data_IF_507736607335
#
_entry.id   IF_507736607335
#
_cell.length_a   1.000
_cell.length_b   1.000
_cell.length_c   1.000
_cell.angle_alpha   90.00
_cell.angle_beta   90.00
_cell.angle_gamma   90.00
#
_symmetry.space_group_name_H-M   'P 1'
#
loop_
_entity.id
_entity.type
_entity.pdbx_description
1 polymer ?
#
# COMPACT_ATOMS: atom_id res chain seq x y z
N UNK A 1 -17.78 -15.03 7.10
CA UNK A 1 -17.26 -13.66 7.01
C UNK A 1 -16.57 -14.63 6.10
N UNK A 2 -16.17 -13.68 4.67
CA UNK A 2 -15.03 -13.84 4.07
C UNK A 2 -13.68 -13.11 4.95
N UNK A 3 -12.90 -13.60 4.31
CA UNK A 3 -11.36 -13.01 4.48
C UNK A 3 -10.70 -12.87 3.27
N UNK A 4 -10.10 -11.42 3.29
CA UNK A 4 -9.65 -11.20 1.69
C UNK A 4 -8.44 -10.40 2.49
N UNK A 5 -7.08 -10.98 1.66
CA UNK A 5 -5.94 -10.38 2.19
C UNK A 5 -5.66 -9.02 1.29
N UNK A 6 -5.50 -8.37 1.95
CA UNK A 6 -5.19 -6.89 0.62
C UNK A 6 -3.88 -6.42 1.38
N UNK A 7 -3.46 -5.77 0.40
CA UNK A 7 -1.96 -5.22 -0.25
C UNK A 7 -2.25 -3.93 -1.35
N UNK A 8 -0.86 -2.71 -0.72
CA UNK A 8 -0.96 -1.57 -1.87
C UNK A 8 0.28 -1.68 -2.22
N UNK A 9 0.71 -1.37 -3.16
CA UNK A 9 1.94 -0.76 -3.84
C UNK A 9 1.54 0.43 -4.61
N UNK A 10 2.68 1.43 -4.72
CA UNK A 10 1.50 2.74 -5.35
C UNK A 10 3.55 2.80 -5.79
N UNK A 11 4.06 3.12 -7.14
CA UNK A 11 5.32 3.00 -7.41
C UNK A 11 5.15 3.74 -8.50
N UNK A 12 5.41 4.77 -9.11
CA UNK A 12 5.37 4.99 -10.84
C UNK A 12 7.10 5.28 -11.82
N UNK A 13 6.91 4.17 -12.20
CA UNK A 13 8.84 4.67 -12.66
C UNK A 13 8.67 5.35 -14.14
N UNK A 14 9.37 6.12 -14.00
CA UNK A 14 9.83 6.95 -15.06
C UNK A 14 11.36 6.72 -15.14
N UNK A 15 11.84 6.49 -16.70
CA UNK A 15 12.58 5.84 -16.78
C UNK A 15 13.70 6.84 -17.64
N UNK A 16 13.47 7.85 -17.69
CA UNK A 16 14.29 8.88 -18.26
C UNK A 16 15.28 9.88 -16.57
N UNK A 17 13.89 9.47 -15.63
CA UNK A 17 14.34 10.47 -14.35
C UNK A 17 16.12 9.71 -13.83
N UNK A 18 17.25 10.20 -13.57
CA UNK A 18 18.11 9.56 -13.19
C UNK A 18 18.29 9.74 -11.57
N UNK A 19 17.22 9.69 -10.74
CA UNK A 19 17.37 9.83 -9.67
C UNK A 19 16.41 8.36 -9.13
N UNK A 20 17.03 7.18 -8.89
CA UNK A 20 16.14 6.07 -8.57
C UNK A 20 15.50 6.00 -7.12
N UNK A 21 14.19 5.53 -7.38
CA UNK A 21 13.34 5.03 -6.18
C UNK A 21 13.98 4.35 -5.08
N UNK A 22 14.01 4.87 -4.44
CA UNK A 22 14.92 4.60 -2.73
C UNK A 22 14.12 3.60 -1.57
N UNK A 23 14.32 2.71 -0.79
CA UNK A 23 13.17 2.35 0.24
C UNK A 23 13.14 3.47 0.63
N UNK A 24 13.99 4.27 1.33
CA UNK A 24 13.66 5.40 2.46
C UNK A 24 12.68 5.89 1.42
N UNK A 25 12.19 6.21 0.44
CA UNK A 25 11.30 6.91 -0.30
C UNK A 25 9.60 6.28 -0.17
N UNK A 26 9.70 5.52 0.39
CA UNK A 26 8.60 5.20 1.00
C UNK A 26 7.96 5.31 2.37
N UNK A 27 9.17 5.75 3.13
CA UNK A 27 8.85 5.84 4.49
C UNK A 27 8.16 6.94 4.43
N UNK A 28 8.22 7.60 3.81
CA UNK A 28 7.10 9.18 3.46
C UNK A 28 5.60 9.18 3.54
N UNK A 29 5.58 8.31 2.90
CA UNK A 29 4.02 7.74 2.72
C UNK A 29 3.47 6.88 2.70
N UNK A 30 4.07 5.74 3.20
CA UNK A 30 4.13 4.53 4.13
C UNK A 30 4.91 3.25 3.64
N UNK A 31 5.32 2.76 4.66
CA UNK A 31 5.97 1.21 4.90
C UNK A 31 5.32 0.76 5.67
N UNK A 32 4.14 -0.49 5.41
CA UNK A 32 3.42 -1.14 6.35
C UNK A 32 3.84 -2.93 6.18
N UNK A 33 3.40 -3.75 7.22
CA UNK A 33 3.24 -5.39 6.82
C UNK A 33 2.46 -5.99 7.72
N UNK A 34 1.59 -6.56 7.16
CA UNK A 34 0.83 -7.32 7.96
C UNK A 34 -0.55 -6.26 8.30
N UNK A 35 -0.96 -6.98 9.80
CA UNK A 35 -1.88 -6.02 10.29
C UNK A 35 -1.64 -4.44 10.36
N UNK A 36 -0.42 -3.95 10.30
CA UNK A 36 -0.40 -2.53 10.20
C UNK A 36 -0.49 -2.26 9.00
N UNK A 37 -0.94 -2.87 8.04
CA UNK A 37 -1.23 -2.16 6.60
C UNK A 37 -2.70 -1.62 6.78
N UNK A 38 -3.66 -2.60 7.14
CA UNK A 38 -5.04 -1.71 7.75
C UNK A 38 -5.01 -1.04 8.54
N UNK A 39 -4.15 -1.55 9.87
CA UNK A 39 -4.41 -0.48 11.17
C UNK A 39 -3.88 0.64 11.36
N UNK A 40 -3.18 0.58 10.23
CA UNK A 40 -2.40 2.03 9.71
C UNK A 40 -2.99 3.33 8.97
N UNK A 41 -3.33 2.56 8.00
CA UNK A 41 -3.82 3.08 6.93
C UNK A 41 -4.86 2.58 5.79
N UNK A 42 -5.89 2.18 7.02
CA UNK A 42 -7.32 1.32 6.30
C UNK A 42 -8.21 2.45 6.33
N UNK A 43 -7.83 3.96 6.51
CA UNK A 43 -8.86 4.91 6.49
C UNK A 43 -8.48 5.94 5.60
N UNK A 44 -7.24 5.67 4.76
CA UNK A 44 -6.09 6.76 4.00
C UNK A 44 -6.59 6.47 2.50
N UNK A 45 -6.39 6.87 1.54
CA UNK A 45 -6.79 6.67 0.17
C UNK A 45 -7.30 5.65 -0.54
N UNK A 46 -6.81 4.50 -0.98
CA UNK A 46 -7.52 3.61 -1.59
C UNK A 46 -7.84 2.49 -0.74
N UNK A 47 -7.24 2.16 0.28
CA UNK A 47 -7.69 1.50 1.23
C UNK A 47 -8.97 1.58 1.95
N UNK A 48 -8.88 3.05 2.18
CA UNK A 48 -9.98 3.38 3.04
C UNK A 48 -11.17 3.06 2.06
N UNK A 49 -11.18 3.34 0.50
CA UNK A 49 -12.29 2.71 -0.12
C UNK A 49 -12.92 1.60 -0.26
N UNK A 50 -11.65 0.41 0.17
CA UNK A 50 -11.98 -0.93 0.46
C UNK A 50 -12.33 -1.23 2.00
N UNK A 51 -12.29 -0.18 2.75
CA UNK A 51 -12.70 -0.55 4.39
C UNK A 51 -13.95 0.22 4.78
N UNK A 52 -14.61 0.55 3.65
CA UNK A 52 -15.87 1.14 3.61
C UNK A 52 -16.71 0.09 2.79
N UNK A 53 -16.25 -0.65 1.89
CA UNK A 53 -17.15 -0.92 0.52
C UNK A 53 -17.95 -1.82 1.67
N UNK A 54 -17.61 -2.99 2.29
CA UNK A 54 -18.68 -3.86 3.35
C UNK A 54 -19.96 -3.41 3.95
N UNK A 55 -19.79 -2.09 4.38
CA UNK A 55 -20.77 -1.06 4.97
C UNK A 55 -21.68 -0.57 4.07
N UNK A 56 -21.33 -0.22 2.63
CA UNK A 56 -21.82 0.34 1.56
C UNK A 56 -23.15 -1.32 0.86
N UNK A 57 -22.72 -2.26 1.01
CA UNK A 57 -22.86 -3.22 0.04
C UNK A 57 -23.76 -4.17 1.47
N UNK A 58 -23.64 -4.18 2.62
CA UNK A 58 -24.32 -4.74 3.36
C UNK A 58 -24.09 -6.01 3.86
N UNK A 59 -22.80 -6.32 3.40
CA UNK A 59 -21.81 -7.24 3.38
C UNK A 59 -21.19 -7.54 3.84
N UNK A 60 -20.87 -8.52 5.08
CA UNK A 60 -19.43 -8.34 5.77
C UNK A 60 -18.37 -8.96 5.05
N UNK A 61 -16.98 -8.25 5.16
CA UNK A 61 -15.62 -8.89 4.80
C UNK A 61 -14.70 -8.34 6.17
N UNK A 62 -13.66 -9.47 6.10
CA UNK A 62 -12.46 -9.45 7.24
C UNK A 62 -11.04 -8.66 6.06
N UNK A 63 -10.65 -7.68 6.06
CA UNK A 63 -9.77 -7.31 5.54
C UNK A 63 -8.34 -7.61 6.05
N UNK A 64 -7.18 -8.34 5.58
CA UNK A 64 -6.35 -8.97 5.99
C UNK A 64 -5.01 -8.43 5.52
N UNK A 65 -4.22 -7.59 6.21
CA UNK A 65 -3.11 -6.34 5.43
C UNK A 65 -1.79 -7.41 5.24
N UNK A 66 -1.52 -7.30 4.25
CA UNK A 66 -0.38 -8.08 3.50
C UNK A 66 0.78 -7.14 3.91
N UNK A 67 1.09 -5.99 2.95
CA UNK A 67 2.05 -4.80 3.01
C UNK A 67 1.34 -3.66 2.73
N UNK A 68 1.74 -2.39 2.64
CA UNK A 68 1.46 -1.07 1.61
C UNK A 68 3.02 -0.94 1.43
N UNK A 69 3.27 -0.33 0.47
CA UNK A 69 4.50 0.44 -0.22
C UNK A 69 3.98 1.16 -1.21
N UNK A 70 3.91 2.43 -0.82
CA UNK A 70 3.43 3.73 -0.94
C UNK A 70 4.94 4.68 -1.45
N UNK A 71 5.17 4.67 -2.54
CA UNK A 71 6.34 6.26 -3.05
C UNK A 71 5.92 6.99 -4.13
N UNK A 72 6.23 8.48 -4.12
CA UNK A 72 6.14 8.92 -5.27
C UNK A 72 6.69 8.98 -6.59
N UNK A 73 6.73 9.29 -7.41
CA UNK A 73 6.38 8.08 -9.20
C UNK A 73 8.18 8.99 -8.63
N UNK A 74 9.13 8.13 -9.53
CA UNK A 74 10.49 8.11 -9.41
C UNK A 74 11.44 7.46 -10.89
N UNK A 75 12.75 7.54 -10.42
CA UNK A 75 13.51 6.99 -10.74
C UNK A 75 13.62 5.19 -10.85
N UNK A 76 13.46 4.28 -12.00
CA UNK A 76 13.61 3.12 -11.58
C UNK A 76 14.20 2.55 -9.81
N UNK A 77 13.14 1.60 -9.51
CA UNK A 77 13.53 1.06 -8.39
C UNK A 77 15.15 0.17 -7.96
N UNK A 78 16.02 0.41 -7.62
CA UNK A 78 17.10 -0.53 -7.54
C UNK A 78 17.47 -1.91 -6.30
N UNK A 79 16.88 -1.72 -5.67
CA UNK A 79 16.87 -1.93 -4.45
C UNK A 79 15.72 -3.35 -4.09
N UNK A 80 15.61 -4.27 -2.95
CA UNK A 80 14.25 -4.92 -2.91
C UNK A 80 13.92 -4.50 -1.83
N UNK A 81 12.36 -3.74 -1.40
CA UNK A 81 11.51 -3.42 -1.23
C UNK A 81 11.45 -4.06 0.74
N UNK A 82 11.33 -5.60 0.62
CA UNK A 82 10.66 -6.22 1.84
C UNK A 82 12.11 -6.97 2.02
N UNK A 83 12.84 -6.72 2.68
CA UNK A 83 14.35 -7.85 3.18
C UNK A 83 14.28 -7.67 4.84
#
# INVERSE_FOLDING_TARGET
>A
MPRIAVGQILQETNSINPVPTVREDFAVYGIAAGEDAMGGYGDVGELAGFAQLPGMLGSGVEWVGLVRAVAWSGGPMTDVLLA
#
